data_IF_940773389667
#
_entry.id   IF_940773389667
#
_cell.length_a   1.000
_cell.length_b   1.000
_cell.length_c   1.000
_cell.angle_alpha   90.00
_cell.angle_beta   90.00
_cell.angle_gamma   90.00
#
_symmetry.space_group_name_H-M   'P 1'
#
loop_
_entity.id
_entity.type
_entity.pdbx_description
1 polymer ?
#
# COMPACT_ATOMS: atom_id res chain seq x y z
N UNK A 1 65.62 -32.10 -33.59
CA UNK A 1 65.41 -30.53 -33.38
C UNK A 1 64.33 -29.38 -34.01
N UNK A 2 64.14 -28.23 -34.08
CA UNK A 2 64.86 -27.31 -32.91
C UNK A 2 63.59 -26.91 -32.14
N UNK A 3 63.68 -26.62 -30.56
CA UNK A 3 63.61 -25.86 -30.00
C UNK A 3 62.81 -24.16 -30.52
N UNK A 4 61.90 -23.71 -30.46
CA UNK A 4 62.34 -22.15 -30.75
C UNK A 4 61.49 -21.67 -29.55
N UNK A 5 62.52 -20.78 -28.75
CA UNK A 5 62.13 -20.21 -27.34
C UNK A 5 61.83 -18.68 -28.01
N UNK A 6 60.85 -18.22 -27.73
CA UNK A 6 60.45 -16.64 -27.41
C UNK A 6 60.31 -15.97 -26.25
N UNK A 7 61.56 -15.66 -25.73
CA UNK A 7 61.37 -14.60 -24.46
C UNK A 7 60.43 -13.45 -24.75
N UNK A 8 59.58 -13.48 -23.42
CA UNK A 8 59.22 -11.97 -22.80
C UNK A 8 59.07 -10.84 -23.58
N UNK A 9 58.10 -10.47 -23.77
CA UNK A 9 57.67 -8.81 -23.96
C UNK A 9 57.05 -8.38 -22.48
N UNK A 10 57.10 -7.86 -21.55
CA UNK A 10 56.09 -7.61 -21.00
C UNK A 10 55.58 -6.40 -21.46
N UNK A 11 53.98 -5.90 -21.55
CA UNK A 11 53.32 -5.41 -21.62
C UNK A 11 52.55 -5.04 -20.03
N UNK A 12 52.88 -4.00 -19.41
CA UNK A 12 52.08 -3.65 -18.32
C UNK A 12 50.89 -3.10 -19.35
N UNK A 13 50.07 -3.05 -19.68
CA UNK A 13 48.65 -2.34 -19.74
C UNK A 13 47.68 -2.24 -18.47
N UNK A 14 47.35 -1.01 -18.16
CA UNK A 14 46.63 -0.42 -16.70
C UNK A 14 45.31 -0.81 -17.01
N UNK A 15 44.60 -1.78 -16.64
CA UNK A 15 43.27 -2.30 -16.34
C UNK A 15 42.83 -0.90 -15.46
N UNK A 16 41.86 -0.36 -16.12
CA UNK A 16 41.04 1.17 -15.82
C UNK A 16 40.03 0.31 -15.59
N UNK A 17 39.75 0.12 -14.12
CA UNK A 17 38.52 -0.58 -13.20
C UNK A 17 37.55 0.74 -13.69
N UNK A 18 36.31 0.30 -15.01
CA UNK A 18 35.09 1.62 -14.91
C UNK A 18 35.01 1.07 -13.53
N UNK A 19 34.71 2.02 -12.16
CA UNK A 19 33.62 1.56 -11.35
C UNK A 19 32.28 2.46 -11.90
N UNK A 20 31.60 1.74 -12.76
CA UNK A 20 29.97 2.26 -13.13
C UNK A 20 29.41 2.20 -12.11
N UNK A 21 29.63 3.88 -11.39
CA UNK A 21 28.28 3.79 -10.06
C UNK A 21 27.60 3.71 -10.58
N UNK A 22 26.39 2.83 -10.45
CA UNK A 22 25.14 2.95 -10.31
C UNK A 22 25.03 4.17 -9.54
N UNK A 23 24.46 5.15 -10.23
CA UNK A 23 23.52 5.98 -9.58
C UNK A 23 22.69 5.82 -8.87
N UNK A 24 22.78 5.72 -7.96
CA UNK A 24 21.46 5.45 -7.09
C UNK A 24 20.46 6.74 -7.30
N UNK A 25 19.68 6.43 -8.15
CA UNK A 25 18.20 7.24 -8.45
C UNK A 25 17.97 7.56 -7.62
N UNK A 26 17.76 8.62 -6.57
CA UNK A 26 16.97 8.75 -5.52
C UNK A 26 15.47 9.00 -5.87
N UNK A 27 14.96 7.52 -6.30
CA UNK A 27 13.49 8.13 -6.59
C UNK A 27 12.75 8.73 -5.29
N UNK A 28 12.53 9.89 -5.60
CA UNK A 28 11.81 10.57 -4.88
C UNK A 28 10.29 9.95 -5.17
N UNK A 29 9.95 8.96 -4.15
CA UNK A 29 8.59 8.39 -3.96
C UNK A 29 8.02 9.55 -3.81
N UNK A 30 7.40 9.98 -4.74
CA UNK A 30 5.98 10.92 -5.04
C UNK A 30 4.65 10.18 -3.88
N UNK A 31 4.54 10.29 -3.23
CA UNK A 31 3.44 9.68 -2.59
C UNK A 31 2.04 9.78 -3.85
N UNK A 32 1.57 8.57 -3.63
CA UNK A 32 0.28 8.86 -4.42
C UNK A 32 -0.79 9.67 -3.65
N UNK A 33 -1.75 10.61 -4.44
CA UNK A 33 -2.86 11.53 -3.52
C UNK A 33 -3.74 10.11 -3.00
N UNK A 34 -3.77 10.77 -1.69
CA UNK A 34 -5.04 9.60 -0.86
C UNK A 34 -6.37 9.06 -1.49
N UNK A 35 -6.25 8.09 -1.34
CA UNK A 35 -7.96 7.09 -1.95
C UNK A 35 -7.43 7.13 -3.39
N UNK A 36 -6.16 7.12 -3.95
CA UNK A 36 -5.88 7.26 -5.62
C UNK A 36 -4.98 6.17 -5.56
N UNK A 37 -4.99 5.04 -6.77
CA UNK A 37 -4.06 4.03 -6.92
C UNK A 37 -4.02 4.32 -8.47
N UNK A 38 -2.55 3.74 -9.07
CA UNK A 38 -2.55 3.46 -10.69
C UNK A 38 -1.63 2.16 -10.60
N UNK A 39 -2.28 1.51 -11.60
CA UNK A 39 -1.96 0.35 -12.08
C UNK A 39 -0.88 -0.13 -12.40
N UNK A 40 0.20 -1.11 -11.78
CA UNK A 40 1.27 -1.25 -12.06
C UNK A 40 1.90 -2.10 -13.32
N UNK A 41 0.87 -2.64 -13.84
CA UNK A 41 0.92 -3.58 -14.76
C UNK A 41 1.23 -2.88 -16.01
N UNK A 42 1.17 -1.54 -16.51
CA UNK A 42 2.06 -0.93 -17.61
C UNK A 42 0.66 -0.34 -18.34
N UNK A 43 -0.54 -0.49 -18.19
CA UNK A 43 -2.06 0.15 -18.68
C UNK A 43 -1.52 1.67 -17.98
N UNK A 44 -1.32 1.92 -17.12
CA UNK A 44 -1.32 3.34 -16.55
C UNK A 44 -2.52 3.84 -16.23
N UNK A 45 -3.76 2.47 -15.98
CA UNK A 45 -4.92 3.62 -15.04
C UNK A 45 -5.50 3.49 -14.04
N UNK A 46 -5.62 4.68 -13.90
CA UNK A 46 -5.88 5.53 -12.72
C UNK A 46 -7.30 5.27 -12.23
N UNK A 47 -7.23 5.04 -10.32
CA UNK A 47 -8.41 5.13 -9.84
C UNK A 47 -8.41 6.34 -8.96
N UNK A 48 -9.61 6.82 -8.97
CA UNK A 48 -9.96 8.08 -8.22
C UNK A 48 -11.38 7.37 -7.04
N UNK A 49 -11.04 7.17 -5.72
CA UNK A 49 -11.87 6.54 -5.05
C UNK A 49 -12.74 7.73 -4.24
N UNK A 50 -12.17 9.02 -4.46
CA UNK A 50 -12.34 10.24 -3.61
C UNK A 50 -13.91 10.40 -3.34
N UNK A 51 -14.44 10.11 -4.58
CA UNK A 51 -15.92 10.11 -4.69
C UNK A 51 -16.87 9.46 -4.08
N UNK A 52 -15.94 8.27 -3.64
CA UNK A 52 -16.80 7.36 -2.93
C UNK A 52 -16.93 7.01 -1.32
N UNK A 53 -15.68 7.63 -1.20
CA UNK A 53 -15.45 8.31 0.62
C UNK A 53 -16.85 8.80 0.95
N UNK A 54 -17.34 8.06 2.36
CA UNK A 54 -18.44 8.26 2.96
C UNK A 54 -18.10 9.81 4.40
N UNK A 55 -19.09 10.41 4.59
CA UNK A 55 -18.47 11.69 5.02
C UNK A 55 -18.40 12.82 4.27
N UNK A 56 -18.37 14.24 4.50
CA UNK A 56 -18.02 15.30 4.25
C UNK A 56 -16.77 15.24 3.63
N UNK A 57 -16.37 16.12 2.76
CA UNK A 57 -17.33 16.71 1.51
C UNK A 57 -18.95 15.97 0.70
N UNK A 58 -18.57 14.71 0.76
CA UNK A 58 -19.29 13.76 0.14
C UNK A 58 -20.71 13.36 0.81
N UNK A 59 -21.77 13.21 0.45
CA UNK A 59 -22.96 12.87 0.68
C UNK A 59 -23.16 11.65 0.64
N UNK A 60 -22.11 10.39 0.70
CA UNK A 60 -22.00 9.25 0.34
C UNK A 60 -22.01 8.67 2.32
N UNK A 61 -22.95 7.79 2.11
CA UNK A 61 -23.13 6.91 3.62
C UNK A 61 -22.07 5.74 3.67
N UNK A 62 -21.97 5.29 4.87
CA UNK A 62 -21.19 3.83 5.28
C UNK A 62 -21.81 2.78 4.04
N UNK A 63 -20.90 2.24 3.21
CA UNK A 63 -21.46 1.46 3.03
C UNK A 63 -21.74 -0.09 3.74
N UNK A 64 -23.01 -0.82 3.35
CA UNK A 64 -23.13 -1.85 4.10
C UNK A 64 -23.37 -3.11 3.06
N UNK A 65 -22.89 -3.96 3.74
CA UNK A 65 -22.55 -5.31 3.22
C UNK A 65 -23.50 -6.67 3.72
N UNK A 66 -24.00 -7.45 3.39
CA UNK A 66 -24.83 -8.80 3.87
C UNK A 66 -23.71 -9.63 3.94
N UNK A 67 -23.40 -9.89 4.77
CA UNK A 67 -22.36 -11.11 5.26
C UNK A 67 -23.44 -12.65 5.28
N UNK A 68 -23.82 -13.45 4.16
CA UNK A 68 -24.74 -14.38 4.11
C UNK A 68 -23.95 -15.81 4.99
N UNK A 69 -23.31 -16.08 4.61
CA UNK A 69 -22.07 -17.13 5.18
C UNK A 69 -21.75 -16.33 7.03
N UNK A 70 -21.49 -15.50 7.28
CA UNK A 70 -21.21 -14.81 8.21
C UNK A 70 -22.36 -14.53 9.60
N UNK A 71 -23.25 -14.72 8.67
CA UNK A 71 -25.02 -14.33 9.70
C UNK A 71 -24.76 -13.19 10.59
N UNK A 72 -24.05 -11.83 9.59
CA UNK A 72 -23.95 -10.68 10.29
C UNK A 72 -23.74 -9.87 9.05
N UNK A 73 -24.12 -8.37 8.96
CA UNK A 73 -24.00 -7.23 8.34
C UNK A 73 -22.62 -6.59 8.51
N UNK A 74 -21.91 -5.91 7.59
CA UNK A 74 -20.65 -5.23 7.96
C UNK A 74 -20.90 -3.81 7.35
N UNK A 75 -20.27 -2.76 8.22
CA UNK A 75 -20.21 -2.03 7.51
C UNK A 75 -18.96 -1.22 7.70
N UNK A 76 -18.49 -0.27 6.52
CA UNK A 76 -17.55 0.21 5.71
C UNK A 76 -17.59 1.42 5.24
N UNK A 77 -16.30 2.09 5.18
CA UNK A 77 -15.97 3.60 4.65
C UNK A 77 -15.46 3.10 3.42
N UNK A 78 -14.69 4.08 2.38
CA UNK A 78 -13.82 3.73 1.69
C UNK A 78 -12.60 4.84 1.71
N UNK A 79 -11.61 4.04 1.84
CA UNK A 79 -10.37 4.74 2.26
C UNK A 79 -10.35 5.87 3.65
N UNK A 80 -11.09 5.88 4.61
CA UNK A 80 -12.05 6.44 5.61
C UNK A 80 -12.34 5.86 6.67
N UNK A 81 -12.14 6.53 8.23
CA UNK A 81 -13.27 5.40 9.27
C UNK A 81 -14.51 5.77 8.40
N UNK A 82 -15.17 5.02 9.42
CA UNK A 82 -16.99 5.07 9.22
C UNK A 82 -17.80 6.18 9.67
N UNK A 83 -18.18 6.69 9.41
CA UNK A 83 -19.06 7.72 9.45
C UNK A 83 -19.94 7.89 11.02
N UNK A 84 -20.47 7.22 10.96
CA UNK A 84 -20.80 6.75 12.30
C UNK A 84 -20.13 6.25 13.47
N UNK A 85 -19.66 7.31 14.50
CA UNK A 85 -18.72 6.95 15.44
C UNK A 85 -18.92 4.67 16.25
N UNK A 86 -18.19 4.06 15.86
CA UNK A 86 -18.14 3.17 16.98
C UNK A 86 -17.64 3.05 18.20
N UNK A 87 -17.91 2.33 19.23
CA UNK A 87 -17.39 2.43 20.19
C UNK A 87 -17.39 0.81 21.09
N UNK A 88 -16.82 0.39 22.35
CA UNK A 88 -16.53 -0.57 22.94
C UNK A 88 -16.29 -1.93 21.65
N UNK A 89 -15.12 -1.45 20.86
CA UNK A 89 -14.77 -2.64 20.08
C UNK A 89 -13.57 -3.39 20.45
N UNK A 90 -13.79 -4.77 20.36
CA UNK A 90 -13.56 -5.99 20.81
C UNK A 90 -11.93 -5.97 20.39
N UNK A 91 -10.74 -5.82 21.28
CA UNK A 91 -9.26 -5.99 21.29
C UNK A 91 -8.83 -4.70 20.02
N UNK A 92 -9.59 -3.48 20.37
CA UNK A 92 -8.82 -2.17 20.02
C UNK A 92 -9.17 -1.49 20.91
N UNK A 93 -7.71 -0.84 20.94
CA UNK A 93 -7.57 0.32 22.39
C UNK A 93 -8.49 1.88 22.26
N UNK A 94 -9.10 2.06 23.26
CA UNK A 94 -10.42 3.22 22.83
C UNK A 94 -9.82 4.53 21.99
N UNK A 95 -8.42 5.17 22.00
CA UNK A 95 -7.99 5.33 21.64
C UNK A 95 -7.93 5.27 20.10
N UNK A 96 -7.94 4.42 19.48
CA UNK A 96 -8.23 4.09 18.02
C UNK A 96 -9.14 3.54 17.30
N UNK A 97 -10.54 3.58 18.30
CA UNK A 97 -11.58 3.17 17.54
C UNK A 97 -12.02 4.29 16.96
N UNK A 98 -12.21 5.82 16.74
CA UNK A 98 -11.93 6.78 15.75
C UNK A 98 -11.17 6.41 14.41
N UNK A 99 -10.69 5.57 14.19
CA UNK A 99 -10.03 5.10 13.10
C UNK A 99 -10.36 3.82 12.32
N UNK A 100 -11.61 3.15 12.94
CA UNK A 100 -12.07 1.98 12.85
C UNK A 100 -13.04 2.49 11.09
N UNK A 101 -12.19 1.84 10.49
CA UNK A 101 -12.96 1.91 8.46
C UNK A 101 -14.18 0.75 8.40
N UNK A 102 -13.68 -0.10 8.92
CA UNK A 102 -14.85 -1.10 8.93
C UNK A 102 -14.82 -2.68 10.08
N UNK A 103 -16.07 -2.89 10.22
CA UNK A 103 -16.76 -3.52 11.62
C UNK A 103 -18.17 -4.34 11.07
N UNK A 104 -18.29 -5.48 11.97
CA UNK A 104 -19.42 -5.89 12.16
C UNK A 104 -19.76 -6.40 13.41
N UNK A 105 -21.36 -6.78 13.54
CA UNK A 105 -21.57 -7.12 14.88
C UNK A 105 -22.19 -8.10 15.17
N UNK A 106 -21.48 -9.13 16.32
CA UNK A 106 -22.16 -10.78 16.56
C UNK A 106 -22.09 -10.43 17.88
N UNK A 107 -23.21 -11.21 18.54
CA UNK A 107 -23.48 -11.78 19.76
C UNK A 107 -23.50 -10.53 20.64
N UNK A 108 -23.84 -9.23 19.85
CA UNK A 108 -24.20 -7.57 20.65
C UNK A 108 -22.48 -6.75 21.38
N UNK A 109 -21.53 -7.87 20.25
CA UNK A 109 -20.09 -7.03 20.21
C UNK A 109 -20.21 -6.78 18.95
N UNK A 110 -19.02 -5.75 18.97
CA UNK A 110 -18.24 -4.97 18.03
C UNK A 110 -17.18 -5.79 17.48
N UNK A 111 -16.88 -5.42 16.20
CA UNK A 111 -15.68 -6.75 15.97
C UNK A 111 -14.91 -5.83 15.16
N UNK A 112 -13.53 -4.49 15.02
CA UNK A 112 -13.14 -4.21 13.78
C UNK A 112 -12.51 -5.24 12.71
N UNK A 113 -12.57 -5.16 11.59
CA UNK A 113 -11.98 -5.97 10.36
C UNK A 113 -10.80 -4.92 9.51
N UNK A 114 -10.65 -3.81 9.77
CA UNK A 114 -10.23 -2.66 9.33
C UNK A 114 -9.97 -1.08 10.07
N UNK A 115 -8.69 -0.59 10.44
CA UNK A 115 -8.45 0.78 10.58
C UNK A 115 -8.27 1.31 9.16
N UNK A 116 -8.17 2.81 9.15
CA UNK A 116 -7.54 3.44 8.16
C UNK A 116 -6.26 3.73 8.83
N UNK A 117 -5.23 2.92 8.39
CA UNK A 117 -4.04 3.52 8.42
C UNK A 117 -3.61 4.27 6.88
N UNK A 118 -2.80 5.66 7.38
CA UNK A 118 -3.05 6.96 6.21
C UNK A 118 -2.17 6.35 4.98
N UNK A 119 -1.81 7.44 4.50
CA UNK A 119 -1.92 7.30 2.70
C UNK A 119 -1.03 6.71 2.09
N UNK A 120 -1.10 5.29 2.01
CA UNK A 120 0.20 4.56 1.38
C UNK A 120 -0.51 2.80 1.49
N UNK A 121 -1.97 2.74 1.34
CA UNK A 121 -1.89 1.09 0.86
C UNK A 121 -1.29 1.19 -0.70
N UNK A 122 0.18 0.49 -0.62
CA UNK A 122 0.50 -0.26 -1.63
C UNK A 122 -0.05 -1.93 -1.69
N UNK A 123 -1.29 -1.82 -2.92
CA UNK A 123 -1.62 -3.37 -2.94
C UNK A 123 -0.46 -3.43 -4.10
N UNK A 124 0.36 -4.66 -3.27
CA UNK A 124 1.82 -5.04 -4.42
C UNK A 124 1.04 -6.45 -5.27
#
# INVERSE_FOLDING_TARGET
MRRLRISVALLVGAVAAAVAGEAASSSTTTTAPACTATSSTGSGAFFDLRPDLAGPPNKAKDYRAKGYDYGSNFTLNICGAVVEPVKDVVGVEKELWANVSAFYTAHGNVYSIGCDAGPSISMV
#
